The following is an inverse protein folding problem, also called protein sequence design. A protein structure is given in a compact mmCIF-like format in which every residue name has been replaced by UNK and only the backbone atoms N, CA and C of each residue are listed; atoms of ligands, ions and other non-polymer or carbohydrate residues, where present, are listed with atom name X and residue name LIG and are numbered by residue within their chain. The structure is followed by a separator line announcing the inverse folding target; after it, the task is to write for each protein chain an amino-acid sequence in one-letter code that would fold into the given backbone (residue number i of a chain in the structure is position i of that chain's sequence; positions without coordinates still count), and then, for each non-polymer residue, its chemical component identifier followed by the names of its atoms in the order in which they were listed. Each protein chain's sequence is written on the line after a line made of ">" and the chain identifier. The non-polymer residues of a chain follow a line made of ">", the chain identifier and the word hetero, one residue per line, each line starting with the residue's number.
data_IF_368533406237
#
_entry.id   IF_368533406237
#
_cell.length_a   1.000
_cell.length_b   1.000
_cell.length_c   1.000
_cell.angle_alpha   90.00
_cell.angle_beta   90.00
_cell.angle_gamma   90.00
#
_symmetry.space_group_name_H-M   'P 1'
#
loop_
_entity.id
_entity.type
_entity.pdbx_description
1 polymer ?
#
# COMPACT_ATOMS: atom_id res chain seq x y z
N UNK A 1 1.61 -17.01 2.34
CA UNK A 1 0.52 -15.94 2.87
C UNK A 1 0.97 -14.90 3.57
N UNK A 2 1.29 -15.41 4.60
CA UNK A 2 2.17 -14.07 5.47
C UNK A 2 2.07 -12.51 5.59
N UNK A 3 3.05 -12.42 4.42
CA UNK A 3 3.57 -11.09 3.23
C UNK A 3 2.07 -10.78 2.99
N UNK A 4 0.85 -10.93 2.70
CA UNK A 4 0.13 -10.10 2.32
C UNK A 4 -1.32 -10.34 3.19
N UNK A 5 -0.87 -10.67 4.39
CA UNK A 5 -2.03 -11.04 5.56
C UNK A 5 -1.59 -10.03 7.08
N UNK A 6 -0.02 -10.01 6.76
CA UNK A 6 0.42 -9.38 7.73
C UNK A 6 0.25 -7.57 7.86
N UNK A 7 -0.51 -6.91 8.54
CA UNK A 7 -0.65 -5.61 8.54
C UNK A 7 1.11 -4.72 8.68
N UNK A 8 0.90 -3.82 7.53
CA UNK A 8 2.16 -3.26 7.41
C UNK A 8 2.86 -1.81 8.28
N UNK A 9 3.17 -1.62 9.39
CA UNK A 9 3.58 -0.64 9.49
C UNK A 9 3.39 0.75 9.51
N UNK A 10 4.22 1.46 7.74
CA UNK A 10 4.12 2.14 7.21
C UNK A 10 2.46 2.75 7.01
N UNK A 11 1.54 1.44 6.53
CA UNK A 11 0.41 1.84 5.81
C UNK A 11 -0.87 1.72 6.99
N UNK A 12 -0.30 1.36 8.31
CA UNK A 12 -0.96 0.33 9.06
C UNK A 12 -2.20 -0.17 8.24
N UNK A 13 -2.02 -1.00 7.17
CA UNK A 13 -3.35 -2.08 6.38
C UNK A 13 -2.39 -3.32 6.01
N UNK A 14 -2.87 -4.05 5.43
CA UNK A 14 -2.47 -5.48 5.29
C UNK A 14 -2.33 -5.23 3.81
N UNK A 15 -1.06 -6.05 2.33
CA UNK A 15 -1.46 -5.52 1.41
C UNK A 15 -2.57 -6.34 0.31
N UNK A 16 -2.78 -6.94 1.20
CA UNK A 16 -4.24 -7.94 0.53
C UNK A 16 -5.44 -6.81 0.52
N UNK A 17 -5.80 -5.84 1.86
CA UNK A 17 -6.88 -5.15 2.06
C UNK A 17 -6.66 -3.72 1.38
N UNK A 18 -5.33 -3.20 0.81
CA UNK A 18 -5.22 -2.56 -0.09
C UNK A 18 -5.55 -2.95 -1.48
N UNK A 19 -5.45 -3.80 -2.33
CA UNK A 19 -5.91 -4.36 -3.69
C UNK A 19 -7.38 -4.58 -3.39
N UNK A 20 -8.11 -5.28 -2.62
CA UNK A 20 -9.14 -5.92 -2.49
C UNK A 20 -10.02 -5.09 -1.33
N UNK A 21 -9.59 -4.14 -0.42
CA UNK A 21 -10.85 -3.19 0.20
C UNK A 21 -11.11 -3.97 1.54
N UNK A 22 -11.34 -5.50 1.62
CA UNK A 22 -11.39 -6.46 3.12
C UNK A 22 -10.30 -6.90 3.56
N UNK A 23 -10.06 -7.54 4.58
CA UNK A 23 -9.38 -8.13 5.67
C UNK A 23 -9.37 -9.35 4.46
N UNK A 24 -8.01 -10.07 4.69
CA UNK A 24 -8.22 -11.42 3.68
C UNK A 24 -8.94 -12.54 4.09
N UNK A 25 -10.20 -12.72 3.61
CA UNK A 25 -11.08 -13.37 3.68
C UNK A 25 -10.93 -14.28 2.05
N UNK A 26 -11.08 -15.63 1.88
CA UNK A 26 -10.65 -16.19 0.56
C UNK A 26 -11.09 -15.72 -0.82
N UNK A 27 -10.93 -15.14 -1.60
CA UNK A 27 -11.49 -14.31 -2.70
C UNK A 27 -12.56 -15.09 -3.51
N UNK A 28 -12.76 -16.25 -3.89
CA UNK A 28 -14.13 -17.05 -3.91
C UNK A 28 -15.23 -16.53 -2.68
N UNK A 29 -14.81 -16.10 -1.68
CA UNK A 29 -15.98 -15.92 -0.79
C UNK A 29 -16.15 -14.06 -1.47
N UNK A 30 -15.77 -12.71 -0.93
CA UNK A 30 -16.39 -11.63 -1.47
C UNK A 30 -17.21 -11.75 -2.54
N UNK A 31 -16.82 -12.34 -3.75
CA UNK A 31 -17.97 -12.42 -5.21
C UNK A 31 -19.26 -13.24 -4.66
N UNK A 32 -18.55 -14.30 -3.90
CA UNK A 32 -19.92 -15.50 -3.59
C UNK A 32 -21.04 -14.68 -2.58
N UNK A 33 -20.23 -14.05 -1.48
CA UNK A 33 -21.32 -13.09 -0.53
C UNK A 33 -22.18 -11.87 -1.42
N UNK A 34 -21.29 -11.17 -1.95
CA UNK A 34 -22.16 -10.34 -2.83
C UNK A 34 -22.99 -10.59 -3.70
N UNK A 35 -22.95 -11.78 -4.47
CA UNK A 35 -24.33 -12.65 -4.95
C UNK A 35 -25.06 -13.24 -4.13
N UNK A 36 -24.75 -14.09 -3.56
CA UNK A 36 -25.88 -14.67 -2.14
C UNK A 36 -26.23 -13.52 -1.12
N UNK A 37 -25.81 -12.54 -0.72
CA UNK A 37 -26.75 -10.99 -0.56
C UNK A 37 -27.21 -10.80 -1.64
N UNK A 38 -27.10 -10.48 -2.61
CA UNK A 38 -28.38 -10.10 -3.79
C UNK A 38 -29.60 -10.88 -3.77
N UNK A 39 -29.18 -12.34 -3.59
CA UNK A 39 -30.19 -13.95 -3.87
C UNK A 39 -30.94 -13.28 -2.82
N UNK A 40 -30.20 -13.42 -1.19
CA UNK A 40 -31.06 -13.47 -0.38
C UNK A 40 -31.69 -12.12 -0.43
N UNK A 41 -31.49 -11.13 -0.08
CA UNK A 41 -32.12 -9.71 0.11
C UNK A 41 -33.55 -9.66 -1.13
N UNK A 42 -32.93 -10.09 -2.25
CA UNK A 42 -34.35 -9.99 -3.39
C UNK A 42 -34.14 -8.66 -4.26
N UNK A 43 -32.92 -8.13 -4.15
CA UNK A 43 -32.21 -6.76 -4.04
C UNK A 43 -32.45 -7.16 -5.94
N UNK A 44 -32.93 -5.42 -6.35
CA UNK A 44 -33.03 -4.95 -7.61
C UNK A 44 -31.54 -5.29 -8.14
N UNK A 45 -30.96 -4.96 -9.29
CA UNK A 45 -29.87 -5.17 -9.83
C UNK A 45 -29.46 -3.66 -9.66
N UNK A 46 -30.47 -2.53 -9.47
CA UNK A 46 -30.04 -0.75 -9.04
C UNK A 46 -29.44 -0.78 -7.90
N UNK A 47 -30.23 -1.49 -6.86
CA UNK A 47 -30.04 -1.55 -5.51
C UNK A 47 -28.43 -2.39 -5.32
N UNK A 48 -28.47 -3.39 -5.65
CA UNK A 48 -27.04 -4.18 -5.77
C UNK A 48 -25.96 -3.04 -6.43
N UNK A 49 -25.91 -2.85 -7.72
CA UNK A 49 -25.38 -1.47 -8.26
C UNK A 49 -24.56 -1.12 -7.08
N UNK A 50 -25.30 -0.14 -6.33
CA UNK A 50 -25.45 0.75 -5.13
C UNK A 50 -24.88 0.44 -3.83
N UNK A 51 -25.01 -0.48 -3.89
CA UNK A 51 -24.18 -1.06 -2.42
C UNK A 51 -23.08 -1.61 -3.28
N UNK A 52 -22.90 -1.73 -4.00
CA UNK A 52 -21.13 -2.39 -5.01
C UNK A 52 -20.69 -0.75 -4.92
N UNK A 53 -21.39 -0.04 -5.11
CA UNK A 53 -20.64 1.56 -5.61
C UNK A 53 -20.01 1.91 -3.99
N UNK A 54 -21.01 2.08 -2.78
CA UNK A 54 -20.36 2.39 -1.68
C UNK A 54 -19.12 1.42 -0.81
N UNK A 55 -19.54 0.05 -0.99
CA UNK A 55 -17.82 -0.85 -0.69
C UNK A 55 -16.89 -0.47 -1.67
N UNK A 56 -16.97 0.53 -2.35
CA UNK A 56 -16.09 0.61 -3.45
C UNK A 56 -15.62 1.89 -3.08
N UNK A 57 -16.45 3.02 -2.78
CA UNK A 57 -15.83 4.39 -2.22
C UNK A 57 -15.28 4.13 -0.62
N UNK A 58 -16.09 3.51 0.17
CA UNK A 58 -15.69 3.20 1.54
C UNK A 58 -13.63 2.15 1.22
N UNK A 59 -13.82 1.69 0.14
CA UNK A 59 -12.44 0.98 -0.27
C UNK A 59 -11.28 1.68 -1.12
N UNK A 60 -12.09 3.05 -1.76
CA UNK A 60 -10.93 3.72 -2.34
C UNK A 60 -10.45 4.95 -0.88
N UNK A 61 -11.21 5.17 0.06
CA UNK A 61 -10.85 6.15 0.90
C UNK A 61 -10.01 5.20 1.84
N UNK A 62 -9.52 4.27 2.03
CA UNK A 62 -8.92 3.45 3.34
C UNK A 62 -7.58 3.50 2.06
N UNK A 63 -7.64 3.51 0.75
CA UNK A 63 -6.54 2.79 -0.20
C UNK A 63 -5.45 4.40 0.19
N UNK A 64 -6.45 6.06 -0.03
CA UNK A 64 -5.83 6.78 -0.03
C UNK A 64 -5.29 7.22 1.23
N UNK A 65 -6.11 7.14 3.03
CA UNK A 65 -5.50 7.17 3.80
C UNK A 65 -4.15 6.00 3.53
N UNK A 66 -4.07 4.90 3.57
CA UNK A 66 -2.74 4.31 3.64
C UNK A 66 -1.94 4.44 2.85
N UNK A 67 -1.97 5.01 1.82
CA UNK A 67 -1.22 6.47 0.81
C UNK A 67 -0.78 7.49 1.72
N UNK A 68 -1.51 8.20 2.10
CA UNK A 68 -1.44 9.24 2.60
C UNK A 68 0.25 9.05 4.21
N UNK A 69 -0.34 7.90 4.79
CA UNK A 69 0.26 7.39 6.41
C UNK A 69 1.81 6.59 5.38
N UNK A 70 1.47 6.41 3.75
CA UNK A 70 2.90 6.04 3.55
C UNK A 70 3.85 6.99 3.40
N UNK A 71 3.42 8.05 2.46
CA UNK A 71 4.16 9.57 2.13
C UNK A 71 4.78 10.20 3.49
N UNK A 72 4.07 10.10 4.51
CA UNK A 72 4.37 10.92 5.62
C UNK A 72 5.41 9.81 6.56
N UNK A 73 5.27 8.61 6.38
CA UNK A 73 6.15 7.42 6.78
C UNK A 73 7.49 8.00 6.15
N UNK A 74 7.53 8.19 4.74
CA UNK A 74 8.69 8.42 3.58
C UNK A 74 9.29 9.76 4.28
N UNK A 75 8.42 10.42 4.32
CA UNK A 75 8.97 11.94 4.29
C UNK A 75 9.69 11.86 5.79
N UNK A 76 9.07 11.38 6.87
CA UNK A 76 9.75 10.77 8.50
C UNK A 76 11.48 10.33 7.95
N UNK A 77 11.32 8.95 7.27
CA UNK A 77 12.87 8.37 7.31
C UNK A 77 13.50 9.39 6.59
N UNK A 78 13.21 9.85 5.37
CA UNK A 78 13.96 11.32 4.32
C UNK A 78 14.43 12.14 5.50
N UNK A 79 13.79 12.55 6.50
CA UNK A 79 14.54 13.77 7.31
C UNK A 79 15.17 13.30 8.25
N UNK A 80 14.93 11.83 8.75
CA UNK A 80 15.66 11.51 9.97
C UNK A 80 16.88 11.01 9.09
N UNK A 81 17.45 10.24 7.48
CA UNK A 81 18.74 10.10 7.58
C UNK A 81 19.04 11.92 6.82
N UNK A 82 18.49 12.74 5.90
CA UNK A 82 19.69 13.56 6.21
C UNK A 82 19.91 14.63 7.02
N UNK A 83 18.90 14.65 7.90
CA UNK A 83 19.81 15.18 9.45
C UNK A 83 20.98 14.73 10.27
N UNK A 84 21.43 13.26 9.26
CA UNK A 84 22.75 12.53 9.68
C UNK A 84 23.77 12.62 8.47
N UNK A 85 23.33 12.83 7.57
CA UNK A 85 24.52 13.28 5.96
C UNK A 85 24.75 14.65 6.31
N UNK A 86 25.74 14.97 6.56
CA UNK A 86 26.68 15.78 6.36
C UNK A 86 27.37 16.09 4.95
N UNK A 87 26.83 17.40 4.03
CA UNK A 87 26.72 17.77 2.50
C UNK A 87 28.38 17.70 2.76
N UNK A 88 29.89 16.98 2.01
CA UNK A 88 30.77 17.20 1.11
C UNK A 88 30.60 17.78 0.29
N UNK A 89 31.31 18.87 0.59
CA UNK A 89 32.06 19.35 -1.13
C UNK A 89 33.40 19.14 -1.11
N UNK A 90 34.22 18.94 -2.75
CA UNK A 90 34.68 18.26 -3.19
C UNK A 90 35.72 19.37 -4.27
N UNK A 91 36.70 19.56 -4.46
CA UNK A 91 37.28 20.25 -5.49
C UNK A 91 38.66 19.46 -6.43
N UNK A 92 38.95 20.10 -7.59
CA UNK A 92 39.26 19.44 -8.34
C UNK A 92 41.24 18.96 -7.61
N UNK A 93 41.58 17.88 -7.30
CA UNK A 93 42.85 17.72 -6.68
C UNK A 93 42.42 17.02 -5.13
N UNK A 94 41.20 16.86 -4.50
CA UNK A 94 41.12 16.38 -3.76
C UNK A 94 41.07 14.57 -3.69
N UNK A 95 41.67 14.24 -2.80
CA UNK A 95 42.00 12.40 -2.62
C UNK A 95 40.82 12.28 -1.61
N UNK A 96 39.90 11.00 -2.44
CA UNK A 96 38.31 11.13 -1.60
C UNK A 96 38.22 9.67 -1.44
N UNK A 97 37.90 8.83 -0.63
CA UNK A 97 37.78 7.39 -0.64
C UNK A 97 36.22 6.85 -1.06
N UNK A 98 36.09 6.76 -2.56
CA UNK A 98 34.94 5.97 -3.15
C UNK A 98 34.49 4.74 -2.79
N UNK A 99 33.46 4.50 -2.57
CA UNK A 99 32.88 3.34 -2.05
C UNK A 99 32.16 2.74 -3.26
N UNK A 100 33.14 1.32 -3.66
CA UNK A 100 32.53 0.53 -4.89
C UNK A 100 31.51 -0.44 -4.50
N UNK A 101 30.34 0.30 -5.12
CA UNK A 101 28.94 -0.89 -5.03
C UNK A 101 28.86 -1.96 -6.04
N UNK A 102 28.75 -3.09 -5.87
CA UNK A 102 28.85 -4.05 -7.11
C UNK A 102 27.62 -3.53 -7.64
N UNK A 103 27.17 -4.02 -9.37
CA UNK A 103 26.82 -3.62 -10.24
C UNK A 103 25.67 -4.66 -10.44
N UNK A 104 24.57 -4.76 -9.27
CA UNK A 104 23.47 -5.67 -9.48
C UNK A 104 22.71 -5.68 -10.49
N UNK A 105 24.00 -6.75 -11.64
CA UNK A 105 23.27 -7.08 -12.94
C UNK A 105 22.24 -7.85 -12.87
N UNK A 106 20.31 -7.50 -12.68
CA UNK A 106 19.63 -8.30 -12.94
C UNK A 106 19.33 -8.96 -14.28
N UNK A 107 19.62 -10.40 -14.69
CA UNK A 107 19.26 -11.13 -15.69
C UNK A 107 17.74 -10.88 -15.95
#
# INVERSE_FOLDING_TARGET
>A
MAYRTTVRTPTQATPYALVYGVEAVLPLEQQIPSLRIAIQEGLTEEENARIRLEELEALDEKRLEAQQRLECYQARLSRAFNKRVRLRSFQVGDLVLAVKRPIITTH
#
